data_IF_488157024431
#
_entry.id   IF_488157024431
#
_cell.length_a   1.000
_cell.length_b   1.000
_cell.length_c   1.000
_cell.angle_alpha   90.00
_cell.angle_beta   90.00
_cell.angle_gamma   90.00
#
_symmetry.space_group_name_H-M   'P 1'
#
loop_
_entity.id
_entity.type
_entity.pdbx_description
1 polymer ?
#
# COMPACT_ATOMS: atom_id res chain seq x y z
N UNK A 1 37.26 -51.62 -23.06
CA UNK A 1 37.48 -51.02 -22.28
C UNK A 1 36.16 -49.93 -21.45
N UNK A 2 35.92 -50.06 -20.33
CA UNK A 2 35.26 -49.42 -19.37
C UNK A 2 36.06 -47.95 -19.43
N UNK A 3 35.55 -47.22 -20.14
CA UNK A 3 36.43 -45.45 -19.55
C UNK A 3 35.43 -45.39 -18.36
N UNK A 4 36.90 -45.11 -17.35
CA UNK A 4 36.83 -44.50 -16.09
C UNK A 4 36.48 -43.11 -16.23
N UNK A 5 35.28 -43.45 -15.13
CA UNK A 5 34.24 -41.99 -14.92
C UNK A 5 34.84 -41.78 -13.51
N UNK A 6 35.27 -40.38 -12.83
CA UNK A 6 35.34 -40.13 -12.17
C UNK A 6 34.06 -39.83 -10.99
N UNK A 7 34.27 -40.33 -9.29
CA UNK A 7 33.11 -40.41 -9.02
C UNK A 7 33.13 -38.57 -8.57
N UNK A 8 33.60 -37.88 -9.08
CA UNK A 8 33.57 -36.43 -8.72
C UNK A 8 33.58 -36.09 -9.93
N UNK A 9 33.33 -36.55 -10.80
CA UNK A 9 32.88 -35.69 -12.00
C UNK A 9 32.00 -34.76 -12.34
N UNK A 10 31.14 -34.59 -11.47
CA UNK A 10 29.46 -33.89 -11.10
C UNK A 10 30.17 -32.67 -10.20
N UNK A 11 30.95 -33.02 -9.70
CA UNK A 11 31.75 -31.43 -8.67
C UNK A 11 32.73 -30.53 -9.55
N UNK A 12 33.20 -31.33 -10.59
CA UNK A 12 34.01 -30.31 -11.29
C UNK A 12 33.52 -29.79 -12.59
N UNK A 13 32.26 -30.56 -12.62
CA UNK A 13 31.37 -29.79 -13.83
C UNK A 13 30.55 -29.11 -13.38
N UNK A 14 30.09 -28.54 -11.99
CA UNK A 14 30.00 -27.53 -11.14
C UNK A 14 30.87 -26.49 -11.06
N UNK A 15 32.27 -26.32 -10.92
CA UNK A 15 33.25 -25.87 -10.76
C UNK A 15 33.39 -25.07 -12.23
N UNK A 16 33.11 -26.12 -13.32
CA UNK A 16 33.49 -25.18 -14.64
C UNK A 16 32.23 -24.72 -15.19
N UNK A 17 30.96 -24.80 -14.65
CA UNK A 17 29.66 -24.24 -14.54
C UNK A 17 29.60 -22.91 -13.97
N UNK A 18 30.80 -22.85 -13.35
CA UNK A 18 30.72 -21.66 -11.86
C UNK A 18 30.33 -21.87 -10.56
N UNK A 19 29.35 -22.98 -10.66
CA UNK A 19 28.36 -23.27 -9.09
C UNK A 19 29.05 -23.59 -8.00
N UNK A 20 29.08 -22.48 -6.96
CA UNK A 20 29.07 -22.54 -5.94
C UNK A 20 28.05 -24.08 -5.05
N UNK A 21 28.68 -24.32 -3.95
CA UNK A 21 27.67 -25.32 -2.89
C UNK A 21 26.40 -24.56 -2.42
N UNK A 22 26.67 -23.01 -2.50
CA UNK A 22 25.28 -22.29 -2.56
C UNK A 22 24.50 -21.68 -3.54
N UNK A 23 24.66 -22.83 -4.59
CA UNK A 23 24.41 -22.59 -6.05
C UNK A 23 24.98 -21.24 -7.15
N UNK A 24 24.58 -21.49 -8.32
CA UNK A 24 25.24 -20.51 -9.14
C UNK A 24 23.26 -19.35 -9.07
N UNK A 25 22.46 -20.11 -8.54
CA UNK A 25 21.20 -19.35 -8.30
C UNK A 25 21.01 -18.25 -7.13
N UNK A 26 21.73 -17.21 -7.87
CA UNK A 26 21.30 -15.95 -8.15
C UNK A 26 19.87 -16.21 -8.70
N UNK A 27 18.38 -16.79 -8.51
CA UNK A 27 17.70 -16.30 -9.13
C UNK A 27 17.04 -14.98 -9.71
N UNK A 28 17.10 -14.78 -10.93
CA UNK A 28 17.26 -13.84 -11.45
C UNK A 28 15.24 -12.74 -10.85
N UNK A 29 15.81 -11.76 -10.33
CA UNK A 29 14.58 -11.36 -9.35
C UNK A 29 13.61 -11.30 -11.02
N UNK A 30 12.51 -11.92 -10.37
CA UNK A 30 11.11 -12.28 -11.11
C UNK A 30 10.59 -11.03 -10.48
N UNK A 31 9.59 -9.62 -10.74
CA UNK A 31 9.36 -8.99 -10.56
C UNK A 31 7.82 -9.56 -10.27
N UNK A 32 7.68 -9.74 -8.79
CA UNK A 32 5.79 -10.18 -8.73
C UNK A 32 5.04 -9.76 -9.56
N UNK A 33 3.87 -10.76 -10.14
CA UNK A 33 2.67 -10.14 -11.28
C UNK A 33 1.93 -9.34 -10.33
N UNK A 34 1.69 -8.13 -11.17
CA UNK A 34 0.63 -7.13 -10.41
C UNK A 34 -0.31 -7.48 -10.09
N UNK A 35 -0.43 -7.90 -8.67
CA UNK A 35 -2.34 -7.64 -8.35
C UNK A 35 -2.54 -6.45 -7.57
N UNK A 36 -3.74 -6.45 -7.34
CA UNK A 36 -4.42 -5.62 -6.65
C UNK A 36 -5.26 -5.69 -5.69
N UNK A 37 -5.56 -4.85 -4.30
CA UNK A 37 -6.17 -5.31 -3.74
C UNK A 37 -7.36 -4.81 -3.77
N UNK A 38 -8.47 -4.78 -2.68
CA UNK A 38 -10.05 -4.75 -2.84
C UNK A 38 -10.34 -3.30 -3.01
N UNK A 39 -9.94 -2.68 -2.79
CA UNK A 39 -9.91 -0.68 -2.99
C UNK A 39 -9.30 -0.36 -4.51
N UNK A 40 -8.48 -1.27 -4.79
CA UNK A 40 -7.75 -1.06 -6.41
C UNK A 40 -6.41 -0.63 -6.11
N UNK A 41 -5.75 -0.73 -4.85
CA UNK A 41 -4.47 -0.21 -4.50
C UNK A 41 -3.38 -1.47 -5.24
N UNK A 42 -2.26 -0.86 -5.97
CA UNK A 42 -1.42 -2.60 -6.24
C UNK A 42 -0.66 -2.94 -5.53
N UNK A 43 -0.49 -4.22 -5.23
CA UNK A 43 0.00 -4.74 -4.00
C UNK A 43 1.69 -4.78 -3.97
N UNK A 44 1.95 -4.40 -5.43
CA UNK A 44 3.55 -4.24 -5.69
C UNK A 44 4.32 -2.87 -5.10
N UNK A 45 3.02 -1.97 -5.28
CA UNK A 45 3.76 -0.64 -4.47
C UNK A 45 3.80 -0.47 -3.11
N UNK A 46 3.03 -1.55 -2.34
CA UNK A 46 3.27 -1.64 -1.17
C UNK A 46 4.57 -2.04 -0.05
N UNK A 47 4.70 -1.20 0.77
CA UNK A 47 6.18 -1.45 1.49
C UNK A 47 5.84 -1.78 2.80
N UNK A 48 6.20 -3.44 3.01
CA UNK A 48 6.14 -3.88 4.53
C UNK A 48 7.71 -3.79 5.04
N UNK A 49 7.54 -2.89 6.02
CA UNK A 49 8.68 -3.44 6.94
C UNK A 49 8.54 -3.97 8.40
N UNK A 50 9.08 -5.04 8.16
CA UNK A 50 9.01 -5.68 9.92
C UNK A 50 10.63 -5.45 10.64
N UNK A 51 10.55 -5.90 11.75
CA UNK A 51 11.72 -6.15 12.79
C UNK A 51 11.77 -7.59 13.11
N UNK A 52 12.91 -8.23 12.84
CA UNK A 52 13.51 -9.67 13.37
C UNK A 52 14.29 -9.60 14.20
N UNK A 53 14.22 -10.00 15.62
CA UNK A 53 15.51 -10.07 15.83
C UNK A 53 16.34 -11.45 15.97
N UNK A 54 17.97 -11.40 15.70
CA UNK A 54 18.34 -12.66 15.77
C UNK A 54 18.24 -13.37 16.64
N UNK A 55 18.10 -14.68 16.88
CA UNK A 55 17.95 -15.97 18.20
C UNK A 55 19.46 -15.89 18.80
N UNK A 56 19.97 -15.16 19.02
CA UNK A 56 21.12 -15.12 20.11
C UNK A 56 21.11 -15.04 21.51
N UNK A 57 19.89 -14.65 21.67
CA UNK A 57 19.23 -14.48 23.01
C UNK A 57 18.48 -15.31 23.67
N UNK A 58 18.69 -16.20 24.96
CA UNK A 58 17.56 -17.03 25.82
C UNK A 58 16.25 -16.59 25.62
N UNK A 59 15.34 -17.42 25.78
CA UNK A 59 14.26 -17.09 25.86
C UNK A 59 13.21 -15.58 26.72
N UNK A 60 12.84 -14.43 25.89
CA UNK A 60 11.79 -15.26 25.01
C UNK A 60 11.96 -15.06 23.80
N UNK A 61 11.03 -16.35 22.84
CA UNK A 61 11.25 -16.59 21.41
C UNK A 61 10.75 -15.28 20.41
N UNK A 62 10.12 -14.28 20.80
CA UNK A 62 9.59 -13.55 20.76
C UNK A 62 9.89 -11.94 21.13
N UNK A 63 10.61 -10.63 20.89
CA UNK A 63 10.88 -9.84 21.67
C UNK A 63 9.47 -8.91 21.47
N UNK A 64 9.41 -7.94 22.35
CA UNK A 64 8.64 -6.86 22.38
C UNK A 64 8.51 -6.04 21.16
N UNK A 65 7.03 -5.82 20.56
CA UNK A 65 6.86 -4.93 19.56
C UNK A 65 7.73 -5.62 18.09
N UNK A 66 8.45 -6.65 18.59
CA UNK A 66 8.85 -7.97 17.03
C UNK A 66 7.86 -8.07 16.14
N UNK A 67 6.46 -8.11 16.92
CA UNK A 67 5.15 -8.60 15.62
C UNK A 67 4.93 -7.48 14.78
N UNK A 68 4.75 -6.01 15.14
CA UNK A 68 4.65 -4.78 14.65
C UNK A 68 5.13 -4.75 12.95
N UNK A 69 3.91 -4.07 12.36
CA UNK A 69 4.12 -4.12 10.56
C UNK A 69 4.11 -3.09 10.49
N UNK A 70 4.68 -1.90 9.55
CA UNK A 70 4.37 -1.19 9.03
C UNK A 70 4.25 -0.89 7.86
N UNK A 71 3.57 -0.57 7.06
CA UNK A 71 3.02 -0.31 5.66
C UNK A 71 3.12 0.95 5.39
N UNK A 72 4.22 1.28 4.33
CA UNK A 72 4.86 2.28 3.37
C UNK A 72 4.25 2.60 1.88
N UNK A 73 3.51 3.59 1.29
CA UNK A 73 2.70 3.20 0.04
C UNK A 73 3.22 4.67 -0.35
N UNK A 74 3.54 5.28 -1.25
CA UNK A 74 3.27 6.99 -2.13
C UNK A 74 2.01 7.10 -2.30
N UNK A 75 1.72 8.18 -2.02
CA UNK A 75 0.01 8.97 -2.46
C UNK A 75 -0.29 8.76 -3.99
N UNK A 76 0.51 9.21 -4.74
CA UNK A 76 0.67 8.55 -6.37
C UNK A 76 0.15 7.06 -6.68
N UNK A 77 0.49 5.84 -5.98
CA UNK A 77 -0.41 4.64 -6.32
C UNK A 77 -1.16 4.85 -5.63
N UNK A 78 -2.41 5.71 -5.40
CA UNK A 78 -3.73 5.58 -4.14
C UNK A 78 -4.44 5.46 -5.29
N UNK A 79 -5.51 4.77 -5.85
CA UNK A 79 -6.58 5.51 -6.44
C UNK A 79 -7.33 6.25 -6.58
N UNK A 80 -6.62 7.82 -6.26
CA UNK A 80 -7.85 9.19 -6.00
C UNK A 80 -7.33 9.60 -7.69
N UNK A 81 -8.17 10.09 -8.74
CA UNK A 81 -8.35 10.56 -9.73
C UNK A 81 -8.69 12.13 -9.32
N UNK A 82 -9.52 12.71 -8.41
CA UNK A 82 -10.07 14.01 -8.31
C UNK A 82 -8.91 14.20 -7.22
N UNK A 83 -8.82 15.99 -7.83
CA UNK A 83 -8.19 16.82 -6.12
C UNK A 83 -8.66 16.74 -4.80
N UNK A 84 -10.37 16.78 -5.27
CA UNK A 84 -11.03 16.68 -4.08
C UNK A 84 -11.56 15.30 -3.11
N UNK A 85 -10.74 13.79 -3.76
CA UNK A 85 -10.35 13.20 -3.08
C UNK A 85 -9.00 13.02 -2.45
N UNK A 86 -7.99 13.65 -3.00
CA UNK A 86 -6.88 13.68 -2.64
C UNK A 86 -6.83 14.55 -1.18
N UNK A 87 -7.54 16.10 -1.20
CA UNK A 87 -7.98 16.72 -0.26
C UNK A 87 -8.70 16.08 1.05
N UNK A 88 -9.32 15.25 0.78
CA UNK A 88 -10.80 14.46 1.61
C UNK A 88 -9.52 13.44 2.56
N UNK A 89 -8.77 12.77 1.15
CA UNK A 89 -8.05 11.58 1.97
C UNK A 89 -6.52 12.34 3.13
N UNK A 90 -6.34 13.23 3.15
CA UNK A 90 -5.29 13.74 3.91
C UNK A 90 -5.83 14.38 5.26
N UNK A 91 -7.10 15.00 5.16
CA UNK A 91 -7.94 15.02 6.24
C UNK A 91 -8.15 13.69 7.21
N UNK A 92 -8.78 12.83 6.71
CA UNK A 92 -8.78 11.23 7.07
C UNK A 92 -7.53 10.67 7.97
N UNK A 93 -6.52 10.88 6.68
CA UNK A 93 -5.02 10.14 7.36
C UNK A 93 -4.33 11.43 8.19
N UNK A 94 -4.22 12.27 8.29
CA UNK A 94 -4.01 13.35 9.03
C UNK A 94 -2.51 13.37 9.06
N UNK A 95 -1.74 13.45 9.95
CA UNK A 95 -0.32 13.14 10.48
C UNK A 95 -0.11 11.98 9.86
N UNK A 96 -0.38 10.67 9.87
CA UNK A 96 0.12 9.45 8.98
C UNK A 96 0.42 9.54 7.32
N UNK A 97 0.10 10.69 6.48
CA UNK A 97 0.60 11.03 5.71
C UNK A 97 1.57 12.47 5.75
N UNK A 98 2.37 12.47 4.84
CA UNK A 98 3.51 13.04 4.98
C UNK A 98 3.56 13.73 3.17
N UNK A 99 3.17 15.30 3.28
CA UNK A 99 2.94 16.01 2.26
C UNK A 99 4.15 16.12 1.46
N UNK A 100 5.39 16.23 1.99
CA UNK A 100 7.04 16.66 1.26
C UNK A 100 7.54 15.75 0.37
N UNK A 101 6.96 14.06 1.00
CA UNK A 101 7.53 12.93 0.74
C UNK A 101 6.21 12.32 -0.05
N UNK A 102 5.28 12.52 -0.05
CA UNK A 102 4.19 11.71 -0.61
C UNK A 102 4.28 10.45 -0.23
N UNK A 103 4.50 10.48 1.02
CA UNK A 103 4.29 8.67 1.57
C UNK A 103 2.86 8.68 2.66
N UNK A 104 2.17 7.73 2.37
CA UNK A 104 1.35 7.50 4.24
C UNK A 104 2.55 6.26 4.55
N UNK A 105 2.39 6.34 5.67
CA UNK A 105 2.67 5.51 6.38
C UNK A 105 1.51 5.32 7.60
N UNK A 106 1.11 3.55 7.31
CA UNK A 106 0.46 2.67 8.74
C UNK A 106 1.17 1.97 9.09
N UNK A 107 0.74 1.74 10.58
CA UNK A 107 1.19 0.11 11.37
C UNK A 107 0.33 -0.20 12.14
N UNK A 108 0.81 -1.46 12.75
CA UNK A 108 -0.10 -2.21 13.68
C UNK A 108 0.65 -2.81 14.48
N UNK A 109 0.59 -2.75 15.93
CA UNK A 109 1.56 -3.93 16.86
C UNK A 109 -0.13 -4.60 17.46
N UNK A 110 -1.09 -4.54 17.48
CA UNK A 110 -2.16 -5.03 18.21
C UNK A 110 -2.11 -6.30 18.61
N UNK A 111 -1.71 -7.13 17.65
CA UNK A 111 -1.93 -8.80 17.04
C UNK A 111 -0.50 -9.44 17.57
N UNK A 112 -0.85 -10.49 18.24
CA UNK A 112 0.94 -10.93 18.78
C UNK A 112 1.62 -11.97 17.02
N UNK A 113 0.48 -11.83 15.93
CA UNK A 113 1.25 -12.67 15.14
C UNK A 113 1.33 -11.17 13.69
N UNK A 114 2.88 -11.10 13.37
CA UNK A 114 3.27 -10.44 12.24
C UNK A 114 2.01 -10.37 11.06
N UNK A 115 1.42 -11.91 10.71
CA UNK A 115 0.44 -11.97 9.80
C UNK A 115 -0.80 -11.14 9.83
N UNK A 116 -1.56 -11.31 11.14
CA UNK A 116 -2.38 -10.48 11.61
C UNK A 116 -2.45 -9.15 11.63
N UNK A 117 -1.18 -8.71 12.06
CA UNK A 117 -0.60 -7.31 11.96
C UNK A 117 -0.82 -6.65 10.56
N UNK A 118 -0.36 -7.50 9.70
CA UNK A 118 -0.25 -7.35 8.07
C UNK A 118 -1.59 -7.38 7.24
N UNK A 119 -2.51 -8.33 7.86
CA UNK A 119 -4.03 -8.46 7.55
C UNK A 119 -4.77 -7.08 8.10
N UNK A 120 -4.58 -6.85 8.99
CA UNK A 120 -4.71 -5.31 9.64
C UNK A 120 -4.73 -4.51 8.65
N UNK A 121 -3.23 -3.98 8.76
CA UNK A 121 -2.75 -2.89 8.03
C UNK A 121 -3.29 -2.95 6.46
N UNK A 122 -3.45 -3.96 5.90
CA UNK A 122 -4.21 -3.70 4.33
C UNK A 122 -5.62 -3.20 4.56
N UNK A 123 -5.93 -4.23 5.94
CA UNK A 123 -7.39 -4.05 5.56
C UNK A 123 -7.99 -2.10 6.27
N UNK A 124 -6.93 -1.63 7.11
CA UNK A 124 -6.54 -0.28 7.30
C UNK A 124 -6.58 0.85 5.88
N UNK A 125 -6.11 0.31 5.22
CA UNK A 125 -5.74 1.16 4.06
C UNK A 125 -6.79 0.90 3.12
N UNK A 126 -7.47 -0.27 2.93
CA UNK A 126 -9.04 -0.46 1.78
C UNK A 126 -9.92 0.71 2.34
N UNK A 127 -10.08 0.49 4.14
CA UNK A 127 -11.41 1.22 4.96
C UNK A 127 -10.94 3.00 4.45
N UNK A 128 -9.61 3.05 4.42
CA UNK A 128 -9.49 4.92 4.23
C UNK A 128 -9.59 5.18 2.95
N UNK A 129 -9.50 4.29 1.71
CA UNK A 129 -9.49 4.33 0.54
C UNK A 129 -10.90 4.61 0.22
N UNK A 130 -12.06 3.64 0.56
CA UNK A 130 -13.37 3.09 0.71
C UNK A 130 -13.88 4.87 1.25
N UNK A 131 -13.67 5.15 2.54
CA UNK A 131 -14.12 5.84 3.38
C UNK A 131 -14.10 7.40 2.54
N UNK A 132 -13.14 7.75 1.65
CA UNK A 132 -12.42 8.41 0.90
C UNK A 132 -13.32 9.26 -0.64
N UNK A 133 -13.25 7.64 -0.94
CA UNK A 133 -14.66 7.69 -2.37
C UNK A 133 -15.70 7.67 -1.65
N UNK A 134 -16.56 7.32 -0.92
CA UNK A 134 -17.90 7.44 -0.21
C UNK A 134 -17.61 8.90 0.46
N UNK A 135 -16.75 9.65 1.09
CA UNK A 135 -17.45 11.15 1.35
C UNK A 135 -17.40 12.34 0.12
N UNK A 136 -15.69 11.54 -0.94
CA UNK A 136 -16.19 12.47 -1.82
C UNK A 136 -17.29 12.50 -2.70
N UNK A 137 -18.04 11.86 -2.85
CA UNK A 137 -19.42 11.48 -3.81
C UNK A 137 -20.43 12.46 -3.46
N UNK A 138 -20.57 12.77 -1.50
CA UNK A 138 -21.15 13.05 -1.02
C UNK A 138 -21.05 14.50 -1.26
N UNK A 139 -19.67 15.03 -1.04
CA UNK A 139 -19.51 16.03 -1.36
C UNK A 139 -19.58 16.92 -2.44
N UNK A 140 -19.57 16.18 -3.10
CA UNK A 140 -19.91 16.41 -5.12
C UNK A 140 -21.36 16.63 -4.74
N UNK A 141 -22.01 15.37 -4.45
CA UNK A 141 -23.94 15.59 -4.19
C UNK A 141 -24.38 17.07 -3.74
N UNK A 142 -23.79 17.46 -2.56
CA UNK A 142 -24.08 18.91 -1.99
C UNK A 142 -23.50 19.86 -2.46
N UNK A 143 -22.55 19.87 -3.04
CA UNK A 143 -21.86 20.96 -4.28
C UNK A 143 -22.68 21.26 -5.70
N UNK A 144 -23.53 20.04 -6.12
CA UNK A 144 -24.72 20.37 -7.15
C UNK A 144 -25.84 20.99 -6.48
N UNK A 145 -26.47 20.21 -5.34
CA UNK A 145 -27.71 20.56 -5.35
C UNK A 145 -27.00 22.40 -4.30
N UNK A 146 -26.34 22.78 -3.84
CA UNK A 146 -26.33 24.11 -3.72
C UNK A 146 -26.03 25.26 -4.95
N UNK A 147 -25.79 24.58 -6.12
CA UNK A 147 -25.29 25.32 -7.51
C UNK A 147 -27.32 25.56 -8.46
N UNK A 148 -27.74 24.44 -8.00
CA UNK A 148 -29.65 24.27 -8.77
C UNK A 148 -30.08 25.13 -7.46
N UNK A 149 -29.61 25.54 -6.21
CA UNK A 149 -30.60 26.33 -5.57
C UNK A 149 -30.15 27.82 -5.80
N UNK A 150 -28.72 27.98 -5.85
CA UNK A 150 -28.12 29.26 -6.20
C UNK A 150 -29.11 29.73 -7.93
N UNK A 151 -28.79 29.11 -8.40
CA UNK A 151 -29.73 29.49 -9.48
C UNK A 151 -30.89 29.77 -9.95
N UNK A 152 -31.63 28.94 -9.12
CA UNK A 152 -33.03 29.09 -9.16
C UNK A 152 -33.55 30.54 -8.29
N UNK A 153 -32.35 30.86 -6.95
CA UNK A 153 -32.73 32.06 -6.49
C UNK A 153 -32.42 33.64 -7.18
N UNK A 154 -31.13 33.31 -8.67
CA UNK A 154 -30.58 34.17 -8.93
C UNK A 154 -32.08 34.92 -10.06
N UNK A 155 -32.65 33.88 -10.66
CA UNK A 155 -33.52 34.04 -11.69
C UNK A 155 -35.08 35.00 -10.91
N UNK A 156 -35.25 34.62 -9.66
CA UNK A 156 -36.64 35.28 -9.03
C UNK A 156 -35.83 36.81 -8.27
N UNK A 157 -34.94 37.28 -9.17
CA UNK A 157 -34.81 38.91 -8.35
C UNK A 157 -34.55 40.29 -9.73
N UNK A 158 -34.60 39.28 -11.16
CA UNK A 158 -34.58 40.02 -12.26
C UNK A 158 -36.17 40.57 -12.53
N UNK A 159 -37.07 40.54 -11.93
CA UNK A 159 -38.65 40.01 -12.08
C UNK A 159 -39.46 41.53 -11.31
N UNK A 160 -38.29 42.05 -10.23
CA UNK A 160 -39.01 43.42 -9.62
C UNK A 160 -39.00 44.73 -10.42
N UNK A 161 -37.73 44.80 -11.19
CA UNK A 161 -37.35 45.99 -11.24
C UNK A 161 -37.80 46.63 -12.96
N UNK A 162 -38.73 46.54 -13.25
CA UNK A 162 -39.38 46.82 -14.53
C UNK A 162 -41.08 47.21 -13.99
N UNK A 163 -41.37 47.57 -13.02
CA UNK A 163 -42.95 47.43 -12.45
C UNK A 163 -42.50 48.90 -11.62
N UNK A 164 -42.13 50.27 -12.03
CA UNK A 164 -42.38 51.34 -11.72
C UNK A 164 -42.31 52.49 -12.75
#
# INVERSE_FOLDING_TARGET
GRFYESPFAKWYESIQRNETFLGNGATEFRPPPVTHTRSGVPEHAMRFKTTSYGRLLREPFVMPNEHKVTLQIQGKHLPFTADVQRHIFKEIVGARYNDETDVLKLSSAQFGSRIENKRHVVSMLDRIVDATKGLSHRVEEEMEQHKVTTASSADNSNTEETAS
#
